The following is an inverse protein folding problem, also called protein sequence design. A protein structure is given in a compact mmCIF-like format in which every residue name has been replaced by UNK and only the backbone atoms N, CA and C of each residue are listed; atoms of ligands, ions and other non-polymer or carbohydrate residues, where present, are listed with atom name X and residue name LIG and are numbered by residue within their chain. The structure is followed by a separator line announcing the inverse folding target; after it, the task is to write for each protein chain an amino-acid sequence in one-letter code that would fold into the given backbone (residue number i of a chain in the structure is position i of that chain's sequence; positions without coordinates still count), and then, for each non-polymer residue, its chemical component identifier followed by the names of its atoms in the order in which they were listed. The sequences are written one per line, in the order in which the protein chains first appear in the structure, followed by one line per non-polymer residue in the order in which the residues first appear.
data_IF_377536221052
#
_entry.id   IF_377536221052
#
_cell.length_a   1.000
_cell.length_b   1.000
_cell.length_c   1.000
_cell.angle_alpha   90.00
_cell.angle_beta   90.00
_cell.angle_gamma   90.00
#
_symmetry.space_group_name_H-M   'P 1'
#
loop_
_entity.id
_entity.type
_entity.pdbx_description
1 polymer ?
#
# COMPACT_ATOMS: atom_id res chain seq x y z
N UNK A 1 8.92 21.50 -20.10
CA UNK A 1 9.58 21.51 -21.01
C UNK A 1 10.72 20.80 -19.99
N UNK A 2 11.47 20.06 -21.01
CA UNK A 2 12.66 19.06 -20.65
C UNK A 2 13.96 19.80 -21.10
N UNK A 3 14.90 20.12 -20.62
CA UNK A 3 15.99 20.18 -20.51
C UNK A 3 17.01 19.57 -20.43
N UNK A 4 18.00 18.64 -21.62
CA UNK A 4 19.18 18.19 -21.26
C UNK A 4 20.77 18.87 -21.16
N UNK A 5 21.63 18.08 -20.57
CA UNK A 5 22.82 18.83 -20.11
C UNK A 5 23.90 17.62 -20.41
N UNK A 6 24.53 17.11 -20.79
CA UNK A 6 25.29 16.07 -20.93
C UNK A 6 25.06 14.89 -20.54
N UNK A 7 23.62 14.17 -21.07
CA UNK A 7 23.18 12.75 -20.27
C UNK A 7 22.68 12.44 -21.48
N UNK A 8 22.22 11.15 -21.21
CA UNK A 8 21.37 10.39 -22.16
C UNK A 8 20.27 9.79 -21.41
N UNK A 9 19.77 9.99 -21.31
CA UNK A 9 18.05 9.78 -20.71
C UNK A 9 16.70 9.31 -21.51
N UNK A 10 16.48 8.21 -21.66
CA UNK A 10 15.47 7.75 -22.60
C UNK A 10 13.82 8.55 -22.20
N UNK A 11 13.86 8.94 -22.99
CA UNK A 11 12.41 9.88 -23.03
C UNK A 11 11.46 9.75 -23.44
N UNK A 12 10.02 9.54 -22.86
CA UNK A 12 8.83 9.69 -23.33
C UNK A 12 8.44 10.34 -24.42
N UNK A 13 7.57 9.80 -25.40
CA UNK A 13 6.97 10.50 -26.28
C UNK A 13 6.29 11.89 -25.90
N UNK A 14 6.14 12.90 -26.96
CA UNK A 14 5.70 13.91 -26.57
C UNK A 14 5.68 15.22 -26.04
N UNK A 15 7.25 14.81 -25.41
CA UNK A 15 7.64 15.97 -24.75
C UNK A 15 8.22 17.48 -25.79
N UNK A 16 7.93 18.42 -25.48
CA UNK A 16 8.57 19.65 -25.78
C UNK A 16 10.58 19.90 -25.78
N UNK A 17 11.02 19.17 -26.05
CA UNK A 17 12.71 19.04 -25.85
C UNK A 17 13.20 20.40 -26.25
N UNK A 18 13.59 21.55 -25.64
CA UNK A 18 14.46 21.87 -25.64
C UNK A 18 15.71 21.67 -25.06
N UNK A 19 17.10 21.16 -26.35
CA UNK A 19 18.47 21.56 -26.49
C UNK A 19 18.72 22.70 -26.29
N UNK A 20 18.77 22.76 -24.89
CA UNK A 20 19.68 23.85 -24.66
C UNK A 20 21.29 23.24 -24.69
N UNK A 21 21.45 23.34 -26.34
CA UNK A 21 22.70 24.43 -26.22
C UNK A 21 23.40 24.54 -24.60
N UNK A 22 24.39 23.60 -24.64
CA UNK A 22 25.15 23.49 -23.16
C UNK A 22 25.33 25.42 -22.45
N UNK A 23 24.58 25.48 -21.15
CA UNK A 23 25.52 26.91 -20.83
C UNK A 23 26.42 26.58 -20.54
N UNK A 24 27.70 26.87 -21.82
CA UNK A 24 29.01 26.63 -21.82
C UNK A 24 29.12 28.12 -21.59
N UNK A 25 29.55 28.55 -20.42
CA UNK A 25 30.94 28.90 -19.91
C UNK A 25 31.39 28.03 -18.40
N UNK A 26 32.61 27.82 -18.81
CA UNK A 26 32.93 26.94 -17.40
C UNK A 26 33.57 28.17 -16.50
N UNK A 27 32.56 29.49 -16.62
CA UNK A 27 33.39 30.35 -15.74
C UNK A 27 31.96 31.64 -15.29
N UNK A 28 30.58 31.17 -15.72
CA UNK A 28 30.15 31.66 -14.59
C UNK A 28 28.53 31.34 -14.40
N UNK A 29 28.24 30.49 -13.65
CA UNK A 29 26.77 29.51 -13.71
C UNK A 29 25.83 30.30 -12.71
N UNK A 30 26.19 31.68 -12.64
CA UNK A 30 25.79 33.06 -12.28
C UNK A 30 25.18 34.18 -12.99
N UNK A 31 26.40 34.35 -14.27
CA UNK A 31 26.19 35.83 -14.69
C UNK A 31 24.67 36.06 -14.75
N UNK A 32 24.47 37.19 -15.02
CA UNK A 32 23.33 37.75 -15.43
C UNK A 32 22.63 37.70 -16.92
N UNK A 33 23.61 37.74 -17.78
CA UNK A 33 23.67 37.69 -19.42
C UNK A 33 22.90 36.13 -19.24
N UNK A 34 23.44 35.20 -18.70
CA UNK A 34 23.26 33.77 -18.74
C UNK A 34 22.15 33.50 -18.06
N UNK A 35 21.23 33.87 -17.23
CA UNK A 35 20.51 33.85 -16.51
C UNK A 35 18.90 34.25 -17.19
N UNK A 36 19.69 35.62 -17.92
CA UNK A 36 18.16 36.13 -18.95
C UNK A 36 18.27 35.36 -20.19
N UNK A 37 19.68 34.98 -21.15
CA UNK A 37 18.80 33.87 -21.38
C UNK A 37 18.25 32.38 -21.27
N UNK A 38 18.89 32.13 -19.78
CA UNK A 38 17.79 30.54 -19.95
C UNK A 38 16.16 31.42 -19.35
N UNK A 39 16.42 32.60 -18.55
CA UNK A 39 14.91 33.23 -18.28
C UNK A 39 13.74 33.61 -19.55
N UNK A 40 14.49 34.08 -20.77
CA UNK A 40 13.55 34.07 -21.88
C UNK A 40 13.09 32.70 -22.65
N UNK A 41 14.29 31.16 -22.39
CA UNK A 41 13.71 30.29 -22.82
C UNK A 41 12.83 29.61 -22.21
N UNK A 42 12.76 29.68 -21.09
CA UNK A 42 11.60 29.41 -20.27
C UNK A 42 10.10 30.13 -19.95
N UNK A 43 10.51 31.36 -20.71
CA UNK A 43 9.47 32.26 -20.28
C UNK A 43 8.02 31.61 -20.87
N UNK A 44 6.76 31.62 -20.09
CA UNK A 44 5.75 30.97 -20.33
C UNK A 44 5.13 29.84 -20.10
N UNK A 45 6.05 28.87 -19.38
CA UNK A 45 6.15 27.44 -19.48
C UNK A 45 5.95 27.43 -17.68
N UNK A 46 5.11 26.53 -17.69
CA UNK A 46 4.91 26.10 -15.91
C UNK A 46 5.83 25.32 -15.51
N UNK A 47 6.12 24.75 -15.59
CA UNK A 47 7.69 23.26 -15.29
C UNK A 47 8.20 22.87 -15.95
N UNK A 48 9.61 23.15 -15.63
CA UNK A 48 10.39 22.50 -16.32
C UNK A 48 11.51 21.78 -15.68
N UNK A 49 11.57 20.61 -16.40
CA UNK A 49 12.81 18.92 -15.82
C UNK A 49 14.23 19.36 -16.68
N UNK A 50 15.18 19.18 -15.65
CA UNK A 50 16.33 19.36 -16.16
C UNK A 50 17.28 17.89 -15.98
N UNK A 51 17.87 17.44 -16.83
CA UNK A 51 18.28 15.93 -17.04
C UNK A 51 19.96 16.40 -16.79
N UNK A 52 20.74 16.48 -16.00
CA UNK A 52 22.22 16.46 -16.24
C UNK A 52 22.98 15.45 -15.13
N UNK A 53 24.83 15.92 -15.22
CA UNK A 53 25.32 14.74 -14.00
C UNK A 53 25.20 15.11 -13.14
N UNK A 54 25.52 14.28 -12.36
CA UNK A 54 25.94 14.53 -10.45
C UNK A 54 26.35 15.73 -10.42
N UNK A 55 28.04 16.04 -11.14
CA UNK A 55 28.90 16.87 -10.86
C UNK A 55 28.13 18.47 -11.39
N UNK A 56 27.21 18.35 -12.04
CA UNK A 56 26.28 19.67 -11.94
C UNK A 56 25.36 19.98 -11.61
N UNK A 57 24.84 19.13 -10.72
CA UNK A 57 23.34 19.27 -9.83
C UNK A 57 23.40 20.69 -9.39
N UNK A 58 24.62 20.54 -8.77
CA UNK A 58 24.22 22.32 -7.65
C UNK A 58 24.79 23.33 -8.25
N UNK A 59 25.39 23.18 -9.52
CA UNK A 59 24.81 24.70 -10.58
C UNK A 59 23.70 24.63 -10.85
N UNK A 60 23.10 23.71 -11.71
CA UNK A 60 21.57 24.14 -12.23
C UNK A 60 20.71 24.08 -10.84
N UNK A 61 20.88 23.77 -9.82
CA UNK A 61 19.84 23.78 -8.41
C UNK A 61 20.21 25.45 -7.95
N UNK A 62 21.02 26.33 -8.15
CA UNK A 62 21.65 27.26 -8.04
C UNK A 62 20.87 28.15 -9.31
N UNK A 63 20.72 27.82 -9.92
CA UNK A 63 20.82 28.49 -11.33
C UNK A 63 19.04 28.79 -11.16
N UNK A 64 18.26 27.54 -11.06
CA UNK A 64 17.07 27.81 -10.89
C UNK A 64 16.01 27.79 -9.96
N UNK A 65 16.98 27.95 -8.83
CA UNK A 65 16.14 28.88 -7.37
C UNK A 65 15.87 30.34 -7.84
N UNK A 66 16.76 30.78 -8.69
CA UNK A 66 16.42 32.56 -9.63
C UNK A 66 15.79 32.63 -10.82
N UNK A 67 14.85 30.98 -11.26
CA UNK A 67 13.91 31.53 -11.90
C UNK A 67 12.04 31.82 -11.52
N UNK A 68 11.37 31.75 -12.37
CA UNK A 68 9.93 31.98 -11.79
C UNK A 68 9.14 31.33 -12.10
N UNK A 69 9.84 29.89 -12.34
CA UNK A 69 9.31 28.67 -13.00
C UNK A 69 9.42 27.34 -11.94
N UNK A 70 8.44 26.54 -11.85
CA UNK A 70 9.09 25.26 -10.88
C UNK A 70 9.95 24.15 -11.99
N UNK A 71 11.08 24.51 -11.24
CA UNK A 71 12.05 23.31 -11.96
C UNK A 71 12.29 22.24 -10.89
N UNK A 72 12.55 20.94 -11.71
CA UNK A 72 12.74 19.90 -11.11
C UNK A 72 14.42 19.03 -11.45
N UNK A 73 14.90 18.67 -10.66
CA UNK A 73 16.27 17.54 -11.32
C UNK A 73 15.88 16.61 -11.43
N UNK A 74 15.96 15.85 -12.80
CA UNK A 74 15.94 14.81 -12.36
C UNK A 74 17.37 13.65 -11.71
N UNK A 75 16.82 12.88 -10.92
CA UNK A 75 17.99 11.65 -10.46
C UNK A 75 17.28 10.41 -10.61
N UNK A 76 17.88 9.61 -11.60
CA UNK A 76 17.09 8.91 -11.62
C UNK A 76 17.94 7.65 -10.56
N UNK A 77 19.02 7.72 -9.83
CA UNK A 77 19.69 6.80 -8.90
C UNK A 77 18.39 7.05 -7.79
N UNK A 78 17.70 8.20 -7.53
CA UNK A 78 16.41 8.10 -6.38
C UNK A 78 15.17 6.65 -6.88
N UNK A 79 14.66 6.60 -8.05
CA UNK A 79 14.20 5.47 -8.60
C UNK A 79 13.93 4.48 -7.88
N UNK A 80 15.46 3.98 -8.10
CA UNK A 80 16.00 3.13 -7.40
C UNK A 80 15.55 2.65 -5.70
N UNK A 81 15.57 3.54 -5.30
CA UNK A 81 15.14 3.21 -3.36
C UNK A 81 14.22 4.07 -3.38
N UNK A 82 13.24 3.59 -4.19
CA UNK A 82 11.48 4.05 -4.52
C UNK A 82 11.25 5.64 -3.49
N UNK A 83 11.65 6.98 -3.76
CA UNK A 83 11.46 7.90 -3.36
C UNK A 83 10.04 8.47 -3.35
N UNK A 84 9.85 8.83 -2.06
CA UNK A 84 7.99 9.58 -2.20
C UNK A 84 7.94 11.08 -2.09
N UNK A 85 9.73 11.34 -1.24
CA UNK A 85 9.42 12.63 -1.15
C UNK A 85 10.32 12.56 -0.37
N UNK A 86 11.02 14.10 0.06
CA UNK A 86 12.80 14.12 0.84
C UNK A 86 12.03 15.00 1.76
N UNK A 87 13.10 14.91 2.94
CA UNK A 87 12.95 16.15 4.37
C UNK A 87 14.48 16.92 4.73
N UNK A 88 14.01 17.51 5.25
CA UNK A 88 16.15 17.82 6.15
C UNK A 88 15.73 17.15 7.27
N UNK A 89 17.09 16.62 8.16
CA UNK A 89 17.53 16.28 9.59
C UNK A 89 18.85 16.82 9.55
N UNK A 90 18.14 17.95 10.69
CA UNK A 90 20.15 18.34 10.77
C UNK A 90 20.87 19.19 9.87
N UNK A 91 20.26 19.39 8.73
CA UNK A 91 20.95 20.15 7.77
C UNK A 91 21.27 19.18 7.29
N UNK A 92 21.00 17.83 6.73
CA UNK A 92 21.22 17.01 5.63
C UNK A 92 19.69 16.68 4.89
N UNK A 93 19.63 16.47 4.07
CA UNK A 93 18.72 16.14 3.00
C UNK A 93 18.61 14.74 3.62
N UNK A 94 17.55 14.36 3.30
CA UNK A 94 16.98 12.98 3.71
C UNK A 94 16.03 12.62 2.78
N UNK A 95 15.69 10.98 2.41
CA UNK A 95 14.92 10.69 1.49
C UNK A 95 13.85 10.06 1.48
N UNK A 96 12.62 10.53 2.03
CA UNK A 96 11.50 9.80 2.19
C UNK A 96 11.17 8.17 1.50
N UNK A 97 11.31 7.15 2.12
CA UNK A 97 10.79 5.63 2.07
C UNK A 97 9.54 5.63 2.29
N UNK A 98 9.06 6.16 2.99
CA UNK A 98 7.73 5.47 3.50
C UNK A 98 7.16 7.01 4.48
N UNK A 99 5.66 6.91 4.15
CA UNK A 99 4.53 8.19 4.71
C UNK A 99 4.04 6.85 4.89
N UNK A 100 3.63 7.22 6.34
CA UNK A 100 3.13 6.63 6.89
C UNK A 100 1.12 6.80 6.76
N UNK A 101 0.65 5.79 6.75
CA UNK A 101 -0.59 5.44 6.40
C UNK A 101 -1.62 6.29 6.36
N UNK A 102 -2.08 6.34 7.43
CA UNK A 102 -2.66 8.24 7.83
C UNK A 102 -2.05 8.96 8.59
N UNK A 103 -2.68 10.25 8.18
CA UNK A 103 -2.17 11.57 9.42
C UNK A 103 -2.77 11.61 10.60
N UNK A 104 -2.02 12.05 11.79
CA UNK A 104 -2.69 11.86 13.00
C UNK A 104 -4.13 12.22 12.75
N UNK A 105 -4.70 13.42 12.42
CA UNK A 105 -5.95 13.65 12.14
C UNK A 105 -7.33 12.67 11.37
N UNK A 106 -6.39 12.12 10.26
CA UNK A 106 -7.27 11.03 10.39
C UNK A 106 -7.77 9.49 10.29
N UNK A 107 -6.15 9.26 11.09
CA UNK A 107 -6.32 8.09 12.02
C UNK A 107 -7.48 8.55 13.37
N UNK A 108 -7.86 9.82 14.24
CA UNK A 108 -8.96 10.04 14.81
C UNK A 108 -10.17 10.12 14.66
N UNK A 109 -10.12 10.94 13.39
CA UNK A 109 -11.42 10.19 13.08
C UNK A 109 -11.90 9.07 12.11
N UNK A 110 -11.03 8.00 11.76
CA UNK A 110 -11.33 6.73 11.42
C UNK A 110 -11.81 5.90 12.49
N UNK A 111 -11.09 6.09 13.44
CA UNK A 111 -11.10 4.87 15.21
C UNK A 111 -12.59 4.94 15.13
N UNK A 112 -12.88 5.88 15.73
CA UNK A 112 -14.08 6.43 16.19
C UNK A 112 -15.44 6.12 15.16
N UNK A 113 -15.07 6.42 13.66
CA UNK A 113 -16.07 5.82 12.71
C UNK A 113 -16.53 3.66 12.51
N UNK A 114 -15.09 3.28 13.09
CA UNK A 114 -14.73 1.90 13.01
C UNK A 114 -15.23 1.39 14.24
N UNK A 115 -15.08 1.91 15.26
CA UNK A 115 -15.52 1.35 16.19
C UNK A 115 -17.24 1.81 16.49
N UNK A 116 -18.19 2.94 15.80
CA UNK A 116 -19.34 2.82 16.17
C UNK A 116 -20.33 1.91 14.99
N UNK A 117 -19.85 1.49 14.05
CA UNK A 117 -20.44 0.92 13.21
C UNK A 117 -19.86 -0.30 13.69
N UNK A 118 -18.60 -1.31 13.95
CA UNK A 118 -18.57 -2.62 14.80
C UNK A 118 -19.09 -2.69 15.84
N UNK A 119 -19.45 -1.72 16.98
CA UNK A 119 -20.33 -1.87 18.07
C UNK A 119 -22.04 -2.08 17.57
N UNK A 120 -22.07 -1.28 16.69
CA UNK A 120 -24.10 -1.87 16.49
C UNK A 120 -23.84 -2.90 15.45
N UNK A 121 -23.19 -3.42 14.71
CA UNK A 121 -23.46 -4.74 13.99
C UNK A 121 -23.01 -5.22 14.85
N UNK A 122 -21.93 -5.38 15.75
CA UNK A 122 -21.94 -6.76 16.44
C UNK A 122 -22.66 -6.79 17.82
N UNK A 123 -23.76 -5.70 18.05
CA UNK A 123 -25.07 -5.70 18.80
C UNK A 123 -25.72 -6.57 18.37
N UNK A 124 -26.22 -5.89 16.80
CA UNK A 124 -27.23 -6.37 16.10
C UNK A 124 -26.99 -7.60 15.82
N UNK A 125 -25.56 -8.33 15.76
CA UNK A 125 -25.47 -9.44 15.02
C UNK A 125 -25.41 -10.80 16.27
N UNK A 126 -25.72 -10.16 17.12
CA UNK A 126 -25.17 -11.26 18.33
C UNK A 126 -26.24 -12.78 18.68
N UNK A 127 -27.37 -12.14 18.43
CA UNK A 127 -28.30 -13.65 18.46
C UNK A 127 -28.00 -14.27 16.76
N UNK A 128 -27.66 -13.60 15.87
CA UNK A 128 -27.24 -14.79 15.06
C UNK A 128 -26.00 -15.61 15.04
N UNK A 129 -24.76 -14.82 15.61
CA UNK A 129 -23.76 -15.33 16.63
C UNK A 129 -24.12 -16.40 17.47
N UNK A 130 -24.74 -16.57 18.30
CA UNK A 130 -25.28 -17.51 18.98
C UNK A 130 -25.73 -18.74 18.54
N UNK A 131 -26.90 -18.37 17.44
CA UNK A 131 -27.04 -19.31 16.72
C UNK A 131 -26.18 -19.99 16.25
N UNK A 132 -25.40 -19.54 14.96
CA UNK A 132 -24.10 -20.05 14.47
C UNK A 132 -23.04 -20.91 14.95
N UNK A 133 -22.71 -20.54 16.37
CA UNK A 133 -22.08 -21.15 17.48
C UNK A 133 -22.70 -22.35 17.97
N UNK A 134 -23.98 -22.73 18.57
CA UNK A 134 -24.29 -23.68 18.62
C UNK A 134 -24.63 -24.69 17.47
N UNK A 135 -24.81 -24.04 16.12
CA UNK A 135 -24.85 -24.92 15.16
C UNK A 135 -23.35 -25.77 14.86
N UNK A 136 -22.15 -24.78 15.01
CA UNK A 136 -20.71 -25.39 14.84
C UNK A 136 -20.71 -25.91 16.07
N UNK A 137 -20.90 -26.08 17.27
CA UNK A 137 -20.72 -27.05 18.07
C UNK A 137 -21.52 -28.35 17.72
N UNK A 138 -22.27 -28.49 17.56
CA UNK A 138 -23.23 -29.48 17.32
C UNK A 138 -22.72 -30.42 15.63
N UNK A 139 -21.92 -29.75 14.83
CA UNK A 139 -22.01 -30.18 13.87
C UNK A 139 -20.48 -30.71 13.55
N UNK A 140 -19.61 -30.60 14.74
CA UNK A 140 -18.34 -31.17 15.51
C UNK A 140 -17.57 -30.84 16.16
N UNK A 141 -17.02 -31.51 17.02
CA UNK A 141 -16.00 -30.97 18.79
C UNK A 141 -15.13 -30.20 17.99
N UNK A 142 -14.99 -29.27 19.36
CA UNK A 142 -13.42 -28.27 19.19
C UNK A 142 -14.60 -26.71 19.31
N UNK A 143 -13.78 -25.99 19.15
CA UNK A 143 -13.78 -24.22 19.35
C UNK A 143 -14.61 -23.76 18.65
N UNK A 144 -15.52 -22.86 18.86
CA UNK A 144 -16.96 -22.23 17.74
C UNK A 144 -15.77 -21.45 16.71
N UNK A 145 -14.75 -20.49 17.28
CA UNK A 145 -14.04 -20.03 16.38
C UNK A 145 -12.80 -20.35 15.57
N UNK A 146 -12.53 -20.54 14.36
CA UNK A 146 -10.99 -20.77 13.86
C UNK A 146 -10.42 -19.81 14.02
N UNK A 147 -8.98 -19.43 14.39
CA UNK A 147 -8.21 -18.08 14.71
C UNK A 147 -7.20 -18.44 13.80
N UNK A 148 -6.43 -17.78 12.90
CA UNK A 148 -5.35 -17.61 12.21
C UNK A 148 -4.81 -16.57 12.01
N UNK A 149 -3.35 -16.75 12.09
CA UNK A 149 -2.45 -15.37 12.06
C UNK A 149 -2.40 -14.57 10.66
N UNK A 150 -2.16 -13.54 10.87
CA UNK A 150 -2.36 -12.59 9.49
C UNK A 150 -1.37 -11.73 9.72
N UNK A 151 -0.75 -11.41 8.54
CA UNK A 151 0.20 -9.83 8.30
C UNK A 151 -0.77 -8.63 8.23
N UNK A 152 -1.03 -7.65 9.22
CA UNK A 152 -1.56 -6.39 9.29
C UNK A 152 -0.81 -5.71 9.25
N UNK A 153 -1.09 -4.10 10.46
CA UNK A 153 -0.54 -3.20 10.26
C UNK A 153 0.31 -3.02 10.63
N UNK A 154 1.66 -2.60 9.73
CA UNK A 154 3.09 -2.33 10.21
C UNK A 154 3.91 -3.66 10.30
N UNK A 155 3.46 -4.51 9.42
CA UNK A 155 3.51 -6.08 9.37
C UNK A 155 3.92 -6.48 10.88
N UNK A 156 3.12 -6.00 11.92
CA UNK A 156 2.28 -6.90 13.23
C UNK A 156 1.55 -8.51 12.44
N UNK A 157 2.07 -9.08 13.47
CA UNK A 157 0.75 -10.17 13.56
C UNK A 157 -0.32 -10.22 13.73
N UNK A 158 -1.56 -10.81 13.94
CA UNK A 158 -2.86 -10.37 14.70
C UNK A 158 -3.40 -11.76 14.07
N UNK A 159 -3.78 -11.93 15.65
CA UNK A 159 -5.29 -13.42 15.63
C UNK A 159 -6.35 -13.05 14.73
N UNK A 160 -6.77 -13.33 12.82
CA UNK A 160 -8.24 -13.41 12.89
C UNK A 160 -9.00 -14.40 12.79
N UNK A 161 -10.33 -13.62 13.81
CA UNK A 161 -11.70 -14.57 13.91
C UNK A 161 -12.45 -14.88 12.76
N UNK A 162 -12.37 -15.91 12.42
CA UNK A 162 -13.67 -16.57 11.53
C UNK A 162 -14.43 -17.97 12.10
N UNK A 163 -15.91 -17.77 11.98
CA UNK A 163 -16.51 -19.36 12.16
C UNK A 163 -16.26 -20.67 11.68
N UNK A 164 -15.97 -21.59 12.98
CA UNK A 164 -15.39 -22.56 11.91
C UNK A 164 -16.00 -23.45 11.03
N UNK A 165 -15.51 -23.73 10.12
CA UNK A 165 -16.13 -24.23 8.55
C UNK A 165 -15.38 -25.77 8.77
N UNK A 166 -14.43 -25.77 9.00
CA UNK A 166 -13.95 -27.01 9.08
C UNK A 166 -13.80 -28.20 10.00
N UNK A 167 -13.36 -28.95 9.90
CA UNK A 167 -13.18 -30.44 11.69
C UNK A 167 -12.24 -29.58 12.05
N UNK A 168 -11.87 -29.54 13.09
CA UNK A 168 -10.62 -28.95 13.66
C UNK A 168 -9.07 -29.99 13.61
N UNK A 169 -9.63 -31.23 14.11
CA UNK A 169 -8.70 -32.31 14.29
C UNK A 169 -7.51 -32.71 12.36
N UNK A 170 -8.14 -31.67 11.66
CA UNK A 170 -7.89 -31.67 10.38
C UNK A 170 -7.19 -30.56 9.56
N UNK A 171 -7.40 -29.50 10.42
CA UNK A 171 -7.34 -28.00 10.09
C UNK A 171 -5.20 -27.80 10.27
N UNK A 172 -5.06 -26.98 9.29
CA UNK A 172 -4.32 -26.55 8.78
C UNK A 172 -3.93 -25.48 9.54
N UNK A 173 -3.67 -24.67 11.13
CA UNK A 173 -3.19 -23.33 11.33
C UNK A 173 -2.35 -22.35 10.49
N UNK A 174 -1.80 -22.74 9.58
CA UNK A 174 -0.98 -21.92 9.31
C UNK A 174 -1.16 -21.26 7.52
N UNK A 175 -1.76 -22.54 7.17
CA UNK A 175 -2.33 -22.00 5.61
C UNK A 175 -2.21 -22.41 4.38
N UNK A 176 -1.03 -23.20 4.78
CA UNK A 176 -0.14 -23.93 3.84
C UNK A 176 -0.87 -24.76 2.56
N UNK A 177 -2.34 -25.07 3.02
CA UNK A 177 -2.91 -25.44 2.36
C UNK A 177 -4.61 -25.03 1.83
N UNK A 178 -4.18 -24.46 0.83
CA UNK A 178 -5.49 -24.10 -0.02
C UNK A 178 -6.53 -25.16 -0.02
N UNK A 179 -7.86 -24.41 0.50
CA UNK A 179 -9.06 -25.30 0.78
C UNK A 179 -9.25 -25.63 -0.57
N UNK A 180 -9.71 -26.68 -0.90
CA UNK A 180 -9.82 -27.46 -2.36
C UNK A 180 -11.98 -27.29 -2.20
N UNK A 181 -12.34 -27.11 -3.84
CA UNK A 181 -13.57 -27.36 -3.73
C UNK A 181 -14.48 -28.11 -2.80
N UNK A 182 -14.30 -29.50 -3.24
CA UNK A 182 -14.66 -30.51 -2.59
C UNK A 182 -13.97 -30.86 -1.42
N UNK A 183 -13.25 -30.13 -0.56
CA UNK A 183 -12.31 -30.35 0.82
C UNK A 183 -13.44 -31.50 2.31
N UNK A 184 -12.39 -32.51 2.04
CA UNK A 184 -13.21 -33.49 2.94
C UNK A 184 -12.96 -32.81 4.43
N UNK A 185 -12.17 -31.91 4.66
CA UNK A 185 -12.15 -31.20 6.18
C UNK A 185 -13.40 -30.28 6.43
N UNK A 186 -14.18 -29.91 5.20
CA UNK A 186 -15.21 -28.81 5.00
C UNK A 186 -16.65 -29.66 6.05
N UNK A 187 -17.32 -29.06 7.11
CA UNK A 187 -18.15 -29.76 7.82
C UNK A 187 -19.38 -29.31 7.12
N UNK A 188 -21.07 -29.90 7.44
CA UNK A 188 -22.12 -29.71 6.75
C UNK A 188 -22.23 -28.15 7.18
N UNK A 189 -22.35 -27.56 8.03
CA UNK A 189 -22.83 -26.19 8.57
C UNK A 189 -21.52 -25.84 8.27
N UNK A 190 -20.64 -26.16 7.96
CA UNK A 190 -19.28 -25.58 7.33
C UNK A 190 -19.56 -25.25 5.86
N UNK A 191 -19.88 -25.74 4.85
CA UNK A 191 -20.71 -25.63 3.42
C UNK A 191 -21.67 -24.24 3.35
N UNK A 192 -22.46 -24.04 4.24
CA UNK A 192 -23.42 -23.11 4.47
C UNK A 192 -22.78 -21.79 5.17
N UNK A 193 -21.71 -21.96 6.14
CA UNK A 193 -21.08 -20.68 6.41
C UNK A 193 -20.19 -19.99 5.26
N UNK A 194 -20.01 -20.92 4.45
CA UNK A 194 -19.02 -20.97 3.41
C UNK A 194 -19.69 -19.94 2.13
N UNK A 195 -20.77 -21.01 1.77
CA UNK A 195 -21.97 -19.95 1.17
C UNK A 195 -22.14 -18.99 0.70
N UNK A 196 -22.54 -18.32 2.56
CA UNK A 196 -23.47 -17.60 2.80
C UNK A 196 -21.94 -16.10 3.29
N UNK A 197 -20.53 -16.20 3.32
CA UNK A 197 -19.88 -16.21 3.54
C UNK A 197 -19.70 -15.17 5.64
N UNK A 198 -20.70 -15.76 5.92
CA UNK A 198 -21.37 -15.19 7.28
C UNK A 198 -19.93 -15.68 8.31
N UNK A 199 -19.06 -16.76 7.10
CA UNK A 199 -17.77 -16.84 8.27
C UNK A 199 -16.87 -16.28 8.82
N UNK A 200 -17.13 -14.67 8.06
CA UNK A 200 -16.52 -13.51 8.21
C UNK A 200 -17.01 -12.89 9.41
N UNK A 201 -18.31 -13.21 9.37
CA UNK A 201 -18.90 -11.54 10.69
C UNK A 201 -17.47 -11.82 12.04
N UNK A 202 -17.11 -12.70 12.80
CA UNK A 202 -16.42 -12.67 13.37
C UNK A 202 -14.85 -11.39 13.62
N UNK A 203 -14.59 -11.60 12.36
CA UNK A 203 -13.56 -10.16 12.30
C UNK A 203 -14.23 -8.78 12.61
N UNK A 204 -15.46 -8.56 13.09
CA UNK A 204 -15.84 -7.50 13.49
C UNK A 204 -15.47 -7.60 14.94
N UNK A 205 -15.05 -8.34 16.02
CA UNK A 205 -14.21 -8.83 16.98
C UNK A 205 -12.63 -7.85 16.75
N UNK A 206 -12.30 -8.24 15.73
CA UNK A 206 -10.61 -7.46 15.06
C UNK A 206 -10.99 -6.18 15.14
N UNK A 207 -11.67 -5.92 14.35
CA UNK A 207 -12.17 -4.13 14.41
C UNK A 207 -12.23 -3.64 15.75
N UNK A 208 -13.11 -3.99 16.39
CA UNK A 208 -13.45 -3.85 17.79
C UNK A 208 -11.82 -3.66 18.78
N UNK A 209 -11.06 -4.65 18.25
CA UNK A 209 -10.04 -4.71 19.15
C UNK A 209 -8.64 -3.72 18.70
N UNK A 210 -9.29 -3.29 17.51
CA UNK A 210 -8.17 -2.26 16.99
C UNK A 210 -7.00 -2.87 15.98
N UNK A 211 -7.32 -4.39 15.36
CA UNK A 211 -5.98 -5.22 14.39
C UNK A 211 -6.93 -4.69 13.28
N UNK A 212 -8.34 -4.90 13.12
CA UNK A 212 -8.61 -4.66 11.71
C UNK A 212 -9.55 -3.68 11.85
N UNK A 213 -10.08 -2.96 10.59
CA UNK A 213 -10.99 -1.70 9.97
C UNK A 213 -11.99 -2.55 8.85
N UNK A 214 -13.29 -1.34 9.08
CA UNK A 214 -14.12 -1.87 8.16
C UNK A 214 -13.17 -1.72 6.39
N UNK A 215 -12.90 -0.85 5.96
CA UNK A 215 -11.89 -0.55 4.92
C UNK A 215 -10.40 0.06 5.03
N UNK A 216 -10.00 -1.40 4.40
CA UNK A 216 -8.84 -1.64 4.02
C UNK A 216 -8.22 -2.70 3.17
N UNK A 217 -6.97 -2.88 2.74
CA UNK A 217 -6.66 -3.95 1.93
C UNK A 217 -6.76 -5.00 2.74
N UNK A 218 -7.63 -6.41 1.96
CA UNK A 218 -7.37 -7.70 2.90
C UNK A 218 -6.34 -8.42 3.16
N UNK A 219 -6.72 -8.96 4.52
CA UNK A 219 -5.41 -9.82 5.34
C UNK A 219 -5.19 -10.91 4.29
N UNK A 220 -4.10 -11.42 3.96
CA UNK A 220 -3.86 -13.08 3.78
C UNK A 220 -2.68 -13.19 4.52
N UNK A 221 -3.24 -14.88 4.15
CA UNK A 221 -2.33 -15.71 4.86
C UNK A 221 -0.84 -15.40 4.29
N UNK A 222 -0.16 -15.95 5.21
CA UNK A 222 1.78 -16.30 5.89
C UNK A 222 1.34 -17.40 4.42
N UNK A 223 0.67 -18.45 4.51
CA UNK A 223 1.20 -19.36 3.42
C UNK A 223 0.52 -19.37 2.18
N UNK A 224 -0.22 -17.92 1.78
CA UNK A 224 -0.98 -17.74 1.01
C UNK A 224 0.18 -17.58 -0.53
N UNK A 225 -0.25 -18.58 -1.94
CA UNK A 225 0.47 -18.85 -2.59
C UNK A 225 -0.52 -18.12 -3.99
N UNK A 226 0.62 -17.59 -4.94
CA UNK A 226 0.40 -17.03 -6.38
C UNK A 226 0.68 -18.28 -7.43
N UNK A 227 0.33 -19.37 -7.71
CA UNK A 227 0.64 -20.17 -8.35
C UNK A 227 1.91 -21.15 -7.50
N UNK A 228 3.29 -21.13 -7.68
CA UNK A 228 4.44 -21.66 -6.24
C UNK A 228 4.65 -20.99 -5.91
N UNK A 229 4.68 -19.69 -5.96
CA UNK A 229 5.53 -18.88 -5.20
C UNK A 229 4.43 -17.66 -3.85
N UNK A 230 4.86 -17.56 -3.08
CA UNK A 230 4.44 -17.04 -1.83
C UNK A 230 4.31 -15.95 -2.23
N UNK A 231 2.82 -15.10 -2.33
CA UNK A 231 2.88 -13.50 -2.56
C UNK A 231 3.62 -12.16 -3.08
N UNK A 232 4.70 -12.24 -1.60
CA UNK A 232 5.84 -11.20 -0.88
C UNK A 232 6.80 -11.47 -2.07
N UNK A 233 6.92 -13.08 -2.93
CA UNK A 233 8.24 -13.29 -3.67
C UNK A 233 7.69 -13.04 -5.17
N UNK A 234 6.79 -12.69 -5.57
CA UNK A 234 6.22 -12.39 -6.90
C UNK A 234 6.11 -10.78 -7.12
N UNK A 235 5.62 -9.90 -6.05
CA UNK A 235 5.74 -8.39 -5.97
C UNK A 235 6.43 -8.33 -4.99
N UNK A 236 8.01 -7.51 -4.89
CA UNK A 236 8.75 -6.70 -3.86
C UNK A 236 7.37 -5.38 -3.43
N UNK A 237 6.87 -4.72 -3.98
CA UNK A 237 5.71 -4.21 -3.34
C UNK A 237 4.49 -4.38 -2.62
N UNK A 238 4.85 -5.75 -2.44
CA UNK A 238 3.12 -6.35 -1.38
C UNK A 238 3.09 -6.32 -0.41
N UNK A 239 4.53 -5.79 0.64
CA UNK A 239 4.70 -5.35 1.91
C UNK A 239 3.96 -3.74 1.84
N UNK A 240 3.76 -3.10 1.01
CA UNK A 240 3.07 -1.62 1.04
C UNK A 240 2.10 -1.98 1.47
N UNK A 241 1.15 -3.07 0.77
CA UNK A 241 -0.37 -3.19 1.37
C UNK A 241 -0.45 -3.23 2.93
N UNK A 242 0.50 -3.61 3.81
CA UNK A 242 0.33 -3.54 5.18
C UNK A 242 1.06 -2.15 6.23
N UNK A 243 0.96 -1.16 5.23
CA UNK A 243 1.17 0.14 5.61
C UNK A 243 -0.13 0.86 6.74
N UNK A 244 -1.17 0.27 6.42
CA UNK A 244 -2.61 0.31 7.10
C UNK A 244 -3.45 -0.80 7.77
N UNK A 245 -4.12 -0.25 8.45
CA UNK A 245 -4.90 -1.66 8.98
C UNK A 245 -5.83 -2.27 7.67
N UNK A 246 -5.31 -4.08 7.96
CA UNK A 246 -6.31 -4.70 6.93
C UNK A 246 -7.57 -4.53 7.35
N UNK A 247 -8.65 -4.67 6.21
CA UNK A 247 -9.75 -4.15 5.83
C UNK A 247 -10.89 -5.66 5.87
N UNK A 248 -12.09 -5.48 6.48
CA UNK A 248 -12.84 -6.26 5.98
C UNK A 248 -13.56 -6.47 4.70
N UNK A 249 -13.60 -5.22 4.34
CA UNK A 249 -13.64 -4.45 2.61
C UNK A 249 -12.53 -4.13 1.70
N UNK A 250 -12.70 -3.75 1.11
CA UNK A 250 -11.33 -2.89 0.75
C UNK A 250 -11.53 -2.90 -1.43
N UNK A 251 -10.48 -1.76 -1.58
CA UNK A 251 -10.66 -1.69 -3.59
C UNK A 251 -10.80 -3.23 -4.14
N UNK A 252 -9.85 -4.17 -3.77
CA UNK A 252 -9.75 -5.00 -4.66
C UNK A 252 -10.76 -6.04 -4.18
N UNK A 253 -11.43 -6.16 -3.50
CA UNK A 253 -12.48 -6.83 -2.81
C UNK A 253 -13.76 -6.02 -3.63
N UNK A 254 -14.13 -4.80 -3.71
CA UNK A 254 -15.18 -4.07 -4.81
C UNK A 254 -15.11 -4.33 -6.38
N UNK A 255 -13.43 -4.70 -6.67
CA UNK A 255 -13.44 -4.66 -8.11
C UNK A 255 -13.42 -6.46 -8.24
N UNK A 256 -13.71 -6.80 -7.33
CA UNK A 256 -14.02 -8.39 -8.14
C UNK A 256 -12.12 -9.06 -7.56
N UNK A 257 -11.20 -9.01 -7.07
CA UNK A 257 -9.85 -9.25 -7.20
C UNK A 257 -10.17 -10.19 -5.60
N UNK A 258 -10.96 -11.05 -5.31
CA UNK A 258 -11.20 -11.57 -4.07
C UNK A 258 -9.68 -12.63 -3.46
N UNK A 259 -9.15 -13.17 -4.54
CA UNK A 259 -8.45 -14.23 -4.12
C UNK A 259 -8.89 -15.67 -3.66
N UNK A 260 -8.64 -16.36 -5.25
CA UNK A 260 -8.83 -17.47 -4.74
C UNK A 260 -10.52 -18.18 -4.98
N UNK A 261 -11.33 -17.99 -5.60
CA UNK A 261 -12.32 -19.25 -5.70
C UNK A 261 -12.21 -19.99 -6.79
#
# INVERSE_FOLDING_TARGET
MLIIDRVNIPLPDGLKIVLSEPVDSAETTIHPLALDRLARQVKGIDEVFVACPPSRRANWSTVLKGSSVTSQLLIPELDTIGVIGNKHFAGIATVLVSAGSLQLRERILKRPFDLIIAVRETVFLLPLFVVVAIAVKMDSPGPVFFVHNRVGEGNHLFAMFKFRSMRQALNDNDGNVSTARDDVRVTRIGKFIRATDIGELPQLLNILRGHMSFVGPRPHAIGSLAGDKLFWEVDQRYHHRHVCKPGLTGLAQVRGFRGAR
#
